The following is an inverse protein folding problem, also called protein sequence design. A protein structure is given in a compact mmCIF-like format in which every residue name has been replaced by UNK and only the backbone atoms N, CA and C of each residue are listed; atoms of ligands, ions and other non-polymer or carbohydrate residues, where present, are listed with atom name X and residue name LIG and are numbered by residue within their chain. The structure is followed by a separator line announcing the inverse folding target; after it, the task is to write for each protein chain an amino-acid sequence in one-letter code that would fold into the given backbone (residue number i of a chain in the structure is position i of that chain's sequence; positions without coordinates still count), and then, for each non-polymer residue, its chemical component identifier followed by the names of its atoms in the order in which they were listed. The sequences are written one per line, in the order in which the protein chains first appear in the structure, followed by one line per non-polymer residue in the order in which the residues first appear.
data_IF_890236594514
#
_entry.id   IF_890236594514
#
_cell.length_a   1.000
_cell.length_b   1.000
_cell.length_c   1.000
_cell.angle_alpha   90.00
_cell.angle_beta   90.00
_cell.angle_gamma   90.00
#
_symmetry.space_group_name_H-M   'P 1'
#
loop_
_entity.id
_entity.type
_entity.pdbx_description
1 polymer ?
#
# COMPACT_ATOMS: atom_id res chain seq x y z
N UNK A 1 36.49 -15.19 3.15
CA UNK A 1 36.17 -14.11 3.98
C UNK A 1 35.29 -12.84 3.44
N UNK A 2 33.46 -13.50 3.39
CA UNK A 2 32.91 -12.08 2.90
C UNK A 2 32.79 -11.24 3.74
N UNK A 3 32.38 -9.72 3.24
CA UNK A 3 32.65 -8.60 4.00
C UNK A 3 31.00 -8.80 4.57
N UNK A 4 31.00 -8.32 6.03
CA UNK A 4 29.51 -7.86 6.68
C UNK A 4 28.91 -7.04 5.33
N UNK A 5 27.30 -7.48 5.37
CA UNK A 5 26.59 -6.47 4.03
C UNK A 5 25.99 -5.35 5.06
N UNK A 6 26.34 -4.52 3.69
CA UNK A 6 25.99 -3.34 4.14
C UNK A 6 24.94 -2.80 4.76
N UNK A 7 24.24 -2.17 5.98
CA UNK A 7 23.27 -1.82 6.45
C UNK A 7 22.71 -1.10 5.30
N UNK A 8 21.21 -1.24 5.07
CA UNK A 8 20.49 -0.51 3.26
C UNK A 8 19.79 0.42 4.32
N UNK A 9 19.53 2.05 3.87
CA UNK A 9 18.85 2.77 3.89
C UNK A 9 17.03 2.04 4.21
N UNK A 10 16.08 2.29 4.96
CA UNK A 10 15.09 2.01 4.94
C UNK A 10 14.44 3.23 3.12
N UNK A 11 13.46 2.30 1.98
CA UNK A 11 12.63 3.25 1.15
C UNK A 11 11.49 3.18 1.28
N UNK A 12 10.91 4.32 1.73
CA UNK A 12 9.32 4.06 1.93
C UNK A 12 9.07 4.25 0.46
N UNK A 13 7.77 3.33 0.33
CA UNK A 13 6.94 2.93 -0.67
C UNK A 13 5.28 3.78 -0.67
N UNK A 14 4.96 4.96 -1.21
CA UNK A 14 3.90 5.39 -1.29
C UNK A 14 2.42 5.50 -1.94
N UNK A 15 1.45 5.26 -1.91
CA UNK A 15 0.58 5.18 -2.79
C UNK A 15 -0.81 5.75 -2.71
N UNK A 16 -1.45 6.11 -3.68
CA UNK A 16 -3.12 6.60 -3.63
C UNK A 16 -3.65 5.69 -4.63
N UNK A 17 -4.55 4.92 -3.69
CA UNK A 17 -5.65 3.89 -4.60
C UNK A 17 -7.08 4.13 -4.46
N UNK A 18 -8.01 4.19 -5.75
CA UNK A 18 -9.73 3.78 -5.58
C UNK A 18 -9.66 3.06 -6.49
N UNK A 19 -10.72 1.67 -6.19
CA UNK A 19 -11.20 0.59 -7.17
C UNK A 19 -9.49 -0.21 -7.57
N UNK A 20 -8.51 -0.48 -7.40
CA UNK A 20 -7.67 -1.31 -7.58
C UNK A 20 -7.59 -2.85 -7.33
N UNK A 21 -8.90 -3.44 -6.32
CA UNK A 21 -8.39 -4.48 -5.45
C UNK A 21 -7.85 -5.67 -6.45
N UNK A 22 -8.51 -5.86 -7.29
CA UNK A 22 -7.58 -6.76 -8.23
C UNK A 22 -5.99 -6.79 -8.49
N UNK A 23 -5.22 -5.82 -8.37
CA UNK A 23 -4.28 -5.45 -8.59
C UNK A 23 -3.00 -5.08 -7.72
N UNK A 24 -3.35 -5.08 -6.08
CA UNK A 24 -3.01 -4.94 -4.77
C UNK A 24 -2.10 -6.17 -4.37
N UNK A 25 -2.27 -7.09 -4.68
CA UNK A 25 -1.58 -8.28 -4.21
C UNK A 25 -0.61 -8.50 -5.29
N UNK A 26 -0.66 -7.94 -6.75
CA UNK A 26 0.29 -8.25 -7.77
C UNK A 26 1.17 -6.94 -7.37
N UNK A 27 0.60 -5.68 -7.46
CA UNK A 27 1.17 -4.80 -7.11
C UNK A 27 2.65 -4.79 -5.42
N UNK A 28 1.92 -5.04 -4.61
CA UNK A 28 2.94 -5.31 -3.38
C UNK A 28 3.73 -6.67 -3.31
N UNK A 29 3.92 -7.34 -4.08
CA UNK A 29 4.43 -8.89 -4.69
C UNK A 29 5.68 -7.88 -5.49
N UNK A 30 5.45 -7.42 -6.46
CA UNK A 30 6.46 -6.97 -7.10
C UNK A 30 7.22 -5.92 -6.60
N UNK A 31 6.77 -4.66 -5.87
CA UNK A 31 7.62 -4.01 -5.14
C UNK A 31 8.49 -4.78 -4.25
N UNK A 32 7.91 -5.42 -3.00
CA UNK A 32 8.97 -6.19 -2.31
C UNK A 32 9.83 -7.51 -3.17
N UNK A 33 9.56 -7.81 -4.32
CA UNK A 33 10.92 -8.46 -4.74
C UNK A 33 11.67 -7.31 -5.01
N UNK A 34 11.09 -5.91 -6.10
CA UNK A 34 11.93 -5.16 -6.52
C UNK A 34 13.32 -4.37 -5.11
N UNK A 35 12.76 -4.95 -3.90
CA UNK A 35 13.86 -4.30 -2.82
C UNK A 35 12.61 -3.35 -2.16
N UNK A 36 11.66 -2.71 -2.21
CA UNK A 36 10.59 -2.03 -1.17
C UNK A 36 10.87 -2.12 0.24
N UNK A 37 10.45 -1.56 1.00
CA UNK A 37 9.95 -1.46 2.42
C UNK A 37 8.59 -1.81 2.24
N UNK A 38 8.11 -1.98 3.56
CA UNK A 38 6.21 -2.06 3.62
C UNK A 38 5.76 -0.36 3.40
N UNK A 39 4.99 -0.48 2.37
CA UNK A 39 4.53 0.17 1.71
C UNK A 39 3.02 1.54 2.14
N UNK A 40 3.34 2.58 2.29
CA UNK A 40 2.23 3.17 3.06
C UNK A 40 0.94 3.73 1.89
N UNK A 41 -0.40 3.28 1.91
CA UNK A 41 -1.25 3.04 0.55
C UNK A 41 -2.05 3.91 1.18
N UNK A 42 -2.61 5.24 0.70
CA UNK A 42 -4.02 5.67 1.27
C UNK A 42 -4.98 5.34 -0.40
N UNK A 43 -6.18 4.95 0.63
CA UNK A 43 -7.50 4.63 -0.12
C UNK A 43 -8.34 5.82 -0.36
N UNK A 44 -9.18 6.43 -1.20
CA UNK A 44 -10.30 7.58 -1.40
C UNK A 44 -11.07 6.77 -2.09
N UNK A 45 -12.11 5.95 -1.69
CA UNK A 45 -13.60 5.85 -0.70
C UNK A 45 -13.68 4.84 -2.14
N UNK A 46 -13.31 3.21 -1.97
CA UNK A 46 -13.29 2.69 -2.56
C UNK A 46 -14.57 1.64 -2.29
N UNK A 47 -14.93 1.18 -3.60
CA UNK A 47 -16.84 0.72 -4.49
C UNK A 47 -16.48 -0.47 -4.59
N UNK A 48 -15.06 -1.26 -4.48
CA UNK A 48 -14.77 -2.70 -5.07
C UNK A 48 -14.46 -3.62 -3.78
N UNK A 49 -13.83 -2.99 -2.60
CA UNK A 49 -13.61 -3.59 -1.37
C UNK A 49 -12.26 -3.78 -1.45
N UNK A 50 -11.31 -2.84 -2.48
CA UNK A 50 -10.35 -2.76 -2.07
C UNK A 50 -9.78 -1.62 -0.39
N UNK A 51 -9.42 -1.32 -0.01
CA UNK A 51 -9.97 -0.98 1.66
C UNK A 51 -10.16 -2.02 2.33
N UNK A 52 -11.19 -2.73 2.35
CA UNK A 52 -11.19 -3.97 3.33
C UNK A 52 -10.13 -4.74 3.05
N UNK A 53 -9.29 -5.11 1.84
CA UNK A 53 -8.71 -5.99 1.35
C UNK A 53 -7.01 -4.81 1.98
N UNK A 54 -7.15 -3.61 1.88
CA UNK A 54 -5.90 -3.14 2.74
C UNK A 54 -6.07 -3.00 4.02
N UNK A 55 -7.10 -2.98 4.55
CA UNK A 55 -6.95 -3.32 5.66
C UNK A 55 -6.59 -4.45 6.63
N UNK A 56 -6.69 -5.71 5.80
CA UNK A 56 -6.29 -7.11 6.37
C UNK A 56 -5.01 -7.24 5.93
N UNK A 57 -4.57 -6.62 4.97
CA UNK A 57 -3.03 -6.50 4.59
C UNK A 57 -2.37 -5.43 5.68
N UNK A 58 -2.69 -4.95 6.52
CA UNK A 58 -2.42 -4.02 7.26
C UNK A 58 -2.55 -4.96 8.64
N UNK A 59 -3.44 -5.51 8.63
CA UNK A 59 -3.36 -6.58 10.21
C UNK A 59 -2.28 -7.60 10.02
N UNK A 60 -2.58 -7.96 8.68
CA UNK A 60 -1.32 -8.89 8.14
C UNK A 60 0.07 -8.50 8.28
N UNK A 61 0.97 -7.09 8.94
CA UNK A 61 1.73 -6.33 8.47
C UNK A 61 2.38 -6.53 7.31
N UNK A 62 1.78 -6.72 6.41
CA UNK A 62 1.99 -6.21 4.82
C UNK A 62 1.71 -5.30 3.72
N UNK A 63 1.07 -3.80 4.68
CA UNK A 63 1.18 -2.77 4.40
C UNK A 63 0.84 -1.85 5.91
N UNK A 64 1.01 -0.36 5.96
CA UNK A 64 0.16 0.27 6.22
C UNK A 64 -1.58 1.05 5.62
N UNK A 65 -2.37 1.22 5.86
CA UNK A 65 -3.57 1.91 5.22
C UNK A 65 -3.97 2.98 5.89
N UNK A 66 -3.86 4.08 5.10
CA UNK A 66 -4.23 5.23 5.33
C UNK A 66 -5.77 5.55 4.93
N UNK A 67 -7.46 5.50 5.37
CA UNK A 67 -8.34 6.09 4.45
C UNK A 67 -8.36 7.19 4.17
N UNK A 68 -8.59 8.20 3.23
CA UNK A 68 -8.57 9.47 2.56
C UNK A 68 -10.18 9.62 2.36
N UNK A 69 -11.23 9.56 3.10
CA UNK A 69 -12.48 9.46 2.27
C UNK A 69 -12.91 11.13 1.90
N UNK A 70 -13.58 11.10 1.65
CA UNK A 70 -13.77 12.42 0.11
C UNK A 70 -15.05 13.14 1.54
N UNK A 71 -14.63 14.70 1.77
CA UNK A 71 -15.23 15.52 2.49
C UNK A 71 -16.99 15.74 2.33
N UNK A 72 -17.51 16.11 3.07
CA UNK A 72 -19.30 16.45 2.83
C UNK A 72 -19.11 17.65 1.68
N UNK A 73 -19.91 17.33 0.41
CA UNK A 73 -20.36 18.33 -0.27
C UNK A 73 -19.11 18.58 -1.45
N UNK A 74 -18.21 17.49 -1.74
CA UNK A 74 -17.53 17.05 -2.45
C UNK A 74 -18.26 15.89 -3.42
N UNK A 75 -18.13 16.19 -5.22
CA UNK A 75 -18.64 14.90 -5.71
C UNK A 75 -17.60 14.15 -6.20
N UNK A 76 -18.39 12.87 -5.90
CA UNK A 76 -17.92 11.94 -6.53
C UNK A 76 -17.82 11.56 -8.21
N UNK A 77 -16.50 12.14 -8.74
CA UNK A 77 -16.31 12.66 -10.45
C UNK A 77 -15.91 10.99 -10.53
#
# INVERSE_FOLDING_TARGET
MTSPPVPRRPVALVSCMKNEGIHILEWLAYHRVVGFDLPVICTNDCEDGSDHLLDRLMEAGAATHLPNPLRPGVDRL
#
